data_IF_259717442225
#
_entry.id   IF_259717442225
#
_cell.length_a   1.000
_cell.length_b   1.000
_cell.length_c   1.000
_cell.angle_alpha   90.00
_cell.angle_beta   90.00
_cell.angle_gamma   90.00
#
_symmetry.space_group_name_H-M   'P 1'
#
loop_
_entity.id
_entity.type
_entity.pdbx_description
1 polymer ?
#
# COMPACT_ATOMS: atom_id res chain seq x y z
N UNK A 1 12.05 -10.62 14.36
CA UNK A 1 12.65 -10.17 14.48
C UNK A 1 13.38 -10.03 16.04
N UNK A 2 12.60 -8.95 16.93
CA UNK A 2 12.89 -8.50 18.18
C UNK A 2 13.36 -10.38 19.19
N UNK A 3 11.92 -11.27 18.82
CA UNK A 3 11.81 -12.84 19.69
C UNK A 3 13.64 -13.26 19.45
N UNK A 4 14.15 -13.54 18.25
CA UNK A 4 15.17 -13.41 17.50
C UNK A 4 16.61 -13.19 18.42
N UNK A 5 15.93 -11.92 18.47
CA UNK A 5 17.34 -11.23 19.57
C UNK A 5 17.33 -11.13 20.63
N UNK A 6 16.33 -11.35 21.27
CA UNK A 6 16.31 -11.62 22.82
C UNK A 6 16.43 -13.36 22.99
N UNK A 7 16.26 -14.19 22.05
CA UNK A 7 16.55 -15.48 21.86
C UNK A 7 18.10 -15.93 22.31
N UNK A 8 18.89 -14.75 21.33
CA UNK A 8 20.61 -15.10 21.64
C UNK A 8 21.20 -14.27 22.71
N UNK A 9 19.98 -13.33 23.72
CA UNK A 9 20.77 -13.07 24.51
C UNK A 9 20.69 -13.59 26.21
N UNK A 10 20.28 -14.87 25.51
CA UNK A 10 19.80 -16.16 27.04
C UNK A 10 19.13 -15.83 28.05
N UNK A 11 18.13 -16.83 28.11
CA UNK A 11 16.86 -16.59 29.52
C UNK A 11 17.29 -16.06 30.79
N UNK A 12 18.61 -16.02 31.17
CA UNK A 12 19.02 -15.41 32.36
C UNK A 12 19.19 -13.58 32.58
N UNK A 13 19.14 -13.13 31.31
CA UNK A 13 19.60 -11.53 30.85
C UNK A 13 18.27 -11.54 30.66
N UNK A 14 17.27 -12.01 30.01
CA UNK A 14 16.02 -11.93 29.87
C UNK A 14 15.25 -12.16 31.15
N UNK A 15 15.00 -12.79 31.75
CA UNK A 15 14.52 -12.56 33.07
C UNK A 15 15.04 -11.23 34.47
N UNK A 16 16.36 -11.08 33.92
CA UNK A 16 16.47 -9.64 34.32
C UNK A 16 16.34 -8.60 33.73
N UNK A 17 16.55 -8.35 32.57
CA UNK A 17 16.31 -6.99 31.94
C UNK A 17 14.27 -6.94 32.07
N UNK A 18 13.74 -8.32 31.70
CA UNK A 18 11.73 -8.15 32.31
C UNK A 18 11.64 -8.17 33.40
N UNK A 19 12.14 -8.44 34.69
CA UNK A 19 11.91 -8.21 35.52
C UNK A 19 12.32 -7.07 35.86
N UNK A 20 13.16 -6.09 35.88
CA UNK A 20 13.45 -4.96 36.02
C UNK A 20 12.81 -3.99 35.58
N UNK A 21 12.09 -4.08 34.18
CA UNK A 21 11.18 -3.24 33.02
C UNK A 21 10.01 -3.42 34.41
N UNK A 22 9.24 -4.35 34.60
CA UNK A 22 8.00 -5.13 35.21
C UNK A 22 7.99 -4.26 36.31
N UNK A 23 9.22 -4.16 37.45
CA UNK A 23 9.04 -3.72 38.45
C UNK A 23 9.29 -2.22 38.82
N UNK A 24 9.29 -1.50 37.80
CA UNK A 24 8.98 -0.10 37.58
C UNK A 24 7.60 0.57 37.50
N UNK A 25 7.08 -0.50 37.00
CA UNK A 25 5.48 -0.54 36.60
C UNK A 25 4.36 -0.59 38.32
N UNK A 26 3.62 0.85 37.98
CA UNK A 26 2.96 0.68 39.39
C UNK A 26 1.32 -0.22 39.46
N UNK A 27 1.47 -1.25 39.10
CA UNK A 27 0.37 -2.68 38.96
C UNK A 27 1.04 -3.29 39.85
N UNK A 28 -0.07 -3.88 40.36
CA UNK A 28 0.20 -5.37 41.49
C UNK A 28 0.20 -6.73 40.80
N UNK A 29 0.14 -6.54 39.65
CA UNK A 29 0.38 -7.72 39.11
C UNK A 29 1.65 -7.55 38.49
N UNK A 30 2.59 -6.06 37.72
CA UNK A 30 3.65 -6.12 37.27
C UNK A 30 4.79 -6.62 38.46
N UNK A 31 3.84 -6.21 39.87
CA UNK A 31 5.25 -6.57 40.39
C UNK A 31 5.52 -7.79 40.88
N UNK A 32 4.35 -8.59 41.07
CA UNK A 32 4.21 -9.99 41.60
C UNK A 32 5.06 -10.18 40.41
N UNK A 33 5.06 -10.71 39.09
CA UNK A 33 5.49 -10.95 38.04
C UNK A 33 7.18 -10.43 38.53
N UNK A 34 7.51 -9.37 38.55
CA UNK A 34 8.98 -9.41 38.41
C UNK A 34 9.61 -9.93 40.38
N UNK A 35 9.12 -9.67 40.74
CA UNK A 35 9.39 -10.80 42.18
C UNK A 35 9.62 -12.14 41.99
N UNK A 36 8.50 -13.02 41.42
CA UNK A 36 8.39 -14.22 40.55
C UNK A 36 9.82 -14.55 39.55
N UNK A 37 10.29 -13.59 39.18
CA UNK A 37 11.50 -13.55 37.52
C UNK A 37 12.13 -13.04 38.74
N UNK A 38 12.37 -12.42 39.65
CA UNK A 38 13.74 -12.08 40.31
C UNK A 38 14.26 -13.49 41.16
N UNK A 39 12.89 -14.07 41.63
CA UNK A 39 13.06 -15.79 42.26
C UNK A 39 14.07 -16.41 41.71
N UNK A 40 13.18 -16.67 40.00
CA UNK A 40 13.63 -17.26 39.17
C UNK A 40 15.42 -17.33 38.53
N UNK A 41 15.77 -16.09 38.76
CA UNK A 41 17.14 -15.49 38.58
C UNK A 41 18.01 -15.90 39.88
N UNK A 42 17.65 -15.55 40.98
CA UNK A 42 18.32 -16.52 42.02
C UNK A 42 18.24 -17.77 42.20
N UNK A 43 17.18 -18.92 41.80
CA UNK A 43 17.17 -20.18 41.56
C UNK A 43 18.73 -20.81 40.50
N UNK A 44 18.70 -19.39 39.95
CA UNK A 44 19.55 -19.91 38.34
C UNK A 44 21.09 -19.49 39.62
N UNK A 45 21.20 -18.51 39.67
CA UNK A 45 22.60 -17.75 40.63
C UNK A 45 23.12 -19.18 41.76
N UNK A 46 22.16 -19.74 42.46
CA UNK A 46 22.46 -20.60 43.68
C UNK A 46 22.87 -21.95 43.04
N UNK A 47 22.48 -22.21 41.56
CA UNK A 47 22.73 -23.81 41.39
C UNK A 47 21.95 -24.57 41.26
N UNK A 48 20.45 -23.78 41.71
CA UNK A 48 18.90 -24.87 42.16
C UNK A 48 17.96 -25.11 40.32
N UNK A 49 18.52 -23.96 39.37
CA UNK A 49 18.33 -24.64 38.29
C UNK A 49 20.18 -25.01 37.45
N UNK A 50 19.95 -26.10 36.86
CA UNK A 50 21.12 -26.61 36.07
C UNK A 50 21.36 -25.83 34.70
N UNK A 51 22.62 -25.49 34.63
CA UNK A 51 23.24 -25.29 33.39
C UNK A 51 22.66 -25.71 32.03
N UNK A 52 22.54 -27.18 32.27
CA UNK A 52 21.71 -27.95 31.36
C UNK A 52 20.47 -27.75 30.80
N UNK A 53 20.24 -27.61 32.22
CA UNK A 53 18.35 -27.16 31.68
C UNK A 53 17.96 -25.88 31.30
N UNK A 54 19.11 -24.71 32.01
CA UNK A 54 19.05 -23.38 30.88
C UNK A 54 19.50 -23.24 29.41
N UNK A 55 20.42 -24.33 29.19
CA UNK A 55 21.13 -24.29 27.89
C UNK A 55 19.84 -25.13 26.77
N UNK A 56 19.20 -25.86 27.51
CA UNK A 56 17.86 -26.44 26.53
C UNK A 56 16.83 -26.00 26.37
N UNK A 57 16.57 -25.18 27.72
CA UNK A 57 15.37 -23.94 27.50
C UNK A 57 16.08 -22.76 26.45
N UNK A 58 17.25 -22.32 26.24
CA UNK A 58 17.22 -21.83 25.47
C UNK A 58 17.30 -22.11 23.95
N UNK A 59 17.86 -23.24 23.47
CA UNK A 59 17.90 -23.81 22.42
C UNK A 59 16.26 -24.31 22.44
N UNK A 60 15.40 -24.54 22.70
CA UNK A 60 13.92 -24.37 22.46
C UNK A 60 13.66 -22.97 21.78
N UNK A 61 13.94 -22.00 22.83
CA UNK A 61 13.51 -20.77 22.52
C UNK A 61 13.94 -20.26 21.06
N UNK A 62 15.32 -20.72 20.91
CA UNK A 62 16.05 -20.60 19.71
C UNK A 62 15.45 -20.93 18.73
N UNK A 63 14.60 -22.29 18.73
CA UNK A 63 14.46 -22.96 17.46
C UNK A 63 12.96 -22.51 17.16
N UNK A 64 12.34 -22.56 18.30
CA UNK A 64 10.78 -21.84 18.26
C UNK A 64 10.72 -20.30 17.42
N UNK A 65 12.13 -19.07 17.69
CA UNK A 65 12.02 -18.11 16.92
C UNK A 65 12.71 -18.11 15.58
N UNK A 66 13.27 -18.97 15.32
CA UNK A 66 13.50 -19.51 14.05
C UNK A 66 12.57 -20.06 13.31
N UNK A 67 11.60 -20.84 13.60
CA UNK A 67 10.52 -21.08 13.19
C UNK A 67 9.47 -19.92 12.90
N UNK A 68 9.52 -19.66 13.87
CA UNK A 68 8.61 -17.85 13.67
C UNK A 68 9.17 -16.81 12.36
N UNK A 69 10.40 -16.98 12.45
CA UNK A 69 11.09 -15.95 11.43
C UNK A 69 10.65 -16.88 9.95
N UNK A 70 11.00 -18.16 9.66
CA UNK A 70 10.97 -18.43 8.53
C UNK A 70 9.56 -18.54 8.23
N UNK A 71 8.18 -18.70 9.26
CA UNK A 71 6.89 -18.66 8.81
C UNK A 71 6.64 -16.92 8.42
N UNK A 72 7.10 -15.81 9.25
CA UNK A 72 7.05 -14.69 8.74
C UNK A 72 7.51 -14.50 7.62
N UNK A 73 8.69 -15.13 7.19
CA UNK A 73 10.01 -14.51 5.76
C UNK A 73 8.93 -15.37 4.82
N UNK A 74 8.01 -16.80 4.99
CA UNK A 74 7.31 -17.30 4.29
C UNK A 74 5.94 -16.58 3.73
N UNK A 75 5.18 -15.82 4.84
CA UNK A 75 4.52 -15.15 4.77
C UNK A 75 4.38 -13.80 4.03
N UNK A 76 5.47 -13.33 3.56
CA UNK A 76 5.55 -11.85 3.42
C UNK A 76 6.40 -12.34 1.95
N UNK A 77 6.92 -13.56 1.28
CA UNK A 77 7.40 -13.98 -0.09
C UNK A 77 6.05 -14.40 -0.67
N UNK A 78 5.16 -15.05 0.06
CA UNK A 78 3.86 -15.16 -0.87
C UNK A 78 3.10 -14.38 -1.01
N UNK A 79 2.68 -13.30 -0.24
CA UNK A 79 2.21 -11.67 -0.36
C UNK A 79 2.91 -11.04 -1.63
N UNK A 80 3.77 -10.79 -1.05
CA UNK A 80 4.76 -10.26 -2.45
C UNK A 80 4.70 -11.10 -3.58
N UNK A 81 4.84 -12.88 -3.81
CA UNK A 81 4.47 -13.23 -5.27
C UNK A 81 3.19 -12.63 -5.76
N UNK A 82 1.90 -12.31 -4.87
CA UNK A 82 0.86 -12.68 -5.29
C UNK A 82 1.07 -11.27 -5.89
N UNK A 83 1.26 -10.06 -5.05
CA UNK A 83 1.74 -8.90 -5.44
C UNK A 83 1.95 -8.44 -6.40
N UNK A 84 3.10 -9.11 -6.82
CA UNK A 84 3.93 -8.89 -8.35
C UNK A 84 3.26 -9.34 -9.22
N UNK A 85 2.40 -10.67 -9.24
CA UNK A 85 1.60 -11.80 -10.04
C UNK A 85 0.36 -10.92 -10.74
N UNK A 86 -0.46 -9.96 -9.45
CA UNK A 86 -1.69 -8.65 -10.09
C UNK A 86 -0.88 -7.64 -10.36
N UNK A 87 0.37 -7.16 -10.50
CA UNK A 87 0.72 -6.05 -10.75
C UNK A 87 1.22 -6.59 -12.47
N UNK A 88 1.84 -7.25 -12.51
CA UNK A 88 1.99 -8.37 -14.17
C UNK A 88 0.99 -8.40 -14.77
N UNK A 89 -0.49 -8.66 -13.97
CA UNK A 89 -1.55 -9.11 -14.69
C UNK A 89 -2.15 -8.37 -15.71
N UNK A 90 -1.85 -9.22 -17.58
CA UNK A 90 -2.72 -8.51 -18.10
C UNK A 90 -3.55 -8.43 -19.04
N UNK A 91 -4.73 -8.37 -18.35
CA UNK A 91 -5.94 -8.98 -18.04
C UNK A 91 -6.52 -7.08 -18.71
N UNK A 92 -7.27 -7.71 -19.70
CA UNK A 92 -7.49 -6.41 -20.71
C UNK A 92 -8.86 -6.31 -20.88
N UNK A 93 -9.72 -6.76 -19.74
CA UNK A 93 -10.86 -6.01 -19.54
C UNK A 93 -10.52 -4.65 -18.13
N UNK A 94 -9.64 -4.91 -17.31
CA UNK A 94 -9.23 -4.25 -16.17
C UNK A 94 -8.10 -2.85 -16.78
N UNK A 95 -7.60 -3.20 -18.57
CA UNK A 95 -6.83 -2.01 -18.87
C UNK A 95 -7.57 -1.16 -19.48
N UNK A 96 -8.56 -1.75 -20.08
CA UNK A 96 -9.39 -1.69 -21.31
C UNK A 96 -10.53 -0.78 -20.52
N UNK A 97 -11.22 -0.81 -19.24
CA UNK A 97 -11.82 -0.23 -18.74
C UNK A 97 -11.49 1.16 -18.52
N UNK A 98 -10.29 1.59 -17.84
CA UNK A 98 -10.13 3.18 -17.81
C UNK A 98 -10.43 3.85 -19.07
N UNK A 99 -9.70 3.71 -20.52
CA UNK A 99 -10.02 4.23 -21.59
C UNK A 99 -11.63 4.15 -21.92
N UNK A 100 -11.67 2.89 -22.14
CA UNK A 100 -13.35 2.82 -22.30
C UNK A 100 -14.34 3.84 -21.75
N UNK A 101 -14.45 4.05 -20.19
CA UNK A 101 -14.81 5.14 -19.83
C UNK A 101 -15.14 6.64 -20.24
N UNK A 102 -13.58 6.79 -20.49
CA UNK A 102 -12.94 8.24 -21.41
C UNK A 102 -13.77 8.18 -22.43
N UNK A 103 -13.64 7.43 -23.31
CA UNK A 103 -14.05 7.34 -24.55
C UNK A 103 -15.85 7.75 -24.84
N UNK A 104 -16.41 6.66 -23.93
CA UNK A 104 -18.08 6.95 -23.92
C UNK A 104 -18.51 8.40 -23.26
N UNK A 105 -17.49 8.82 -22.43
CA UNK A 105 -17.93 9.96 -21.87
C UNK A 105 -17.58 11.07 -23.12
N UNK A 106 -16.54 10.99 -23.53
CA UNK A 106 -16.60 11.74 -24.74
C UNK A 106 -17.22 11.75 -25.87
N UNK A 107 -17.64 10.78 -26.53
CA UNK A 107 -18.73 10.28 -27.25
C UNK A 107 -19.97 11.15 -26.96
N UNK A 108 -20.43 10.76 -25.46
CA UNK A 108 -21.92 11.50 -25.51
C UNK A 108 -21.75 12.87 -24.89
N UNK A 109 -20.74 13.20 -24.61
CA UNK A 109 -20.77 14.90 -24.90
C UNK A 109 -20.94 15.01 -26.10
N UNK A 110 -19.73 15.15 -27.11
CA UNK A 110 -19.85 14.65 -28.41
C UNK A 110 -21.38 15.30 -29.27
N UNK A 111 -22.10 14.09 -28.79
CA UNK A 111 -23.55 13.62 -29.49
C UNK A 111 -24.58 14.79 -28.21
N UNK A 112 -23.88 15.46 -27.13
CA UNK A 112 -24.93 16.09 -26.20
C UNK A 112 -24.98 17.37 -27.04
N UNK A 113 -23.69 17.88 -27.44
CA UNK A 113 -23.39 19.26 -27.81
C UNK A 113 -23.77 19.28 -29.55
N UNK A 114 -23.78 18.39 -29.98
CA UNK A 114 -24.40 18.30 -31.90
C UNK A 114 -25.86 18.46 -30.96
N UNK A 115 -26.25 17.63 -30.28
CA UNK A 115 -27.82 18.04 -30.35
C UNK A 115 -28.05 18.95 -30.09
N UNK A 116 -27.46 20.10 -29.08
CA UNK A 116 -27.50 21.45 -28.79
C UNK A 116 -27.41 22.41 -29.97
N UNK A 117 -26.30 22.07 -30.81
CA UNK A 117 -26.20 22.64 -32.10
C UNK A 117 -27.25 22.68 -32.88
N UNK A 118 -27.89 21.40 -33.10
CA UNK A 118 -29.05 21.13 -34.13
C UNK A 118 -30.27 21.99 -33.73
N UNK A 119 -30.48 22.25 -32.09
CA UNK A 119 -31.40 22.80 -31.99
C UNK A 119 -32.15 24.31 -32.22
N UNK A 120 -30.31 24.53 -31.68
CA UNK A 120 -30.12 25.88 -32.15
C UNK A 120 -29.89 26.77 -33.46
N UNK A 121 -29.63 25.69 -34.54
CA UNK A 121 -29.60 25.94 -35.89
C UNK A 121 -31.35 26.02 -36.81
N UNK A 122 -31.74 24.60 -35.66
CA UNK A 122 -32.79 24.41 -36.65
C UNK A 122 -34.14 24.68 -35.82
N UNK A 123 -34.16 24.86 -34.45
CA UNK A 123 -35.44 24.84 -33.46
C UNK A 123 -34.81 25.89 -32.82
N UNK A 124 -34.64 27.34 -32.98
CA UNK A 124 -34.38 27.93 -32.14
C UNK A 124 -35.56 28.89 -30.95
N UNK A 125 -37.00 28.88 -31.10
CA UNK A 125 -37.57 28.78 -30.44
C UNK A 125 -37.51 27.73 -29.16
N UNK A 126 -36.89 26.53 -29.43
CA UNK A 126 -37.16 25.68 -28.19
C UNK A 126 -35.71 26.14 -27.60
N UNK A 127 -34.33 26.41 -28.11
CA UNK A 127 -33.14 26.65 -27.70
C UNK A 127 -33.10 26.93 -26.38
N UNK A 128 -33.85 27.63 -25.57
CA UNK A 128 -33.91 28.25 -24.60
C UNK A 128 -33.97 27.30 -23.04
N UNK A 129 -35.52 26.76 -23.66
CA UNK A 129 -36.00 25.36 -23.05
C UNK A 129 -34.47 24.06 -22.60
N UNK A 130 -34.24 24.05 -23.89
CA UNK A 130 -33.30 22.69 -24.08
C UNK A 130 -31.85 23.03 -23.50
N UNK A 131 -31.04 24.31 -23.20
CA UNK A 131 -30.37 24.80 -22.85
C UNK A 131 -30.30 24.83 -20.91
N UNK A 132 -31.52 25.00 -20.68
CA UNK A 132 -31.90 25.11 -19.53
C UNK A 132 -32.17 23.41 -18.92
N UNK A 133 -32.42 22.55 -19.59
CA UNK A 133 -32.61 21.15 -19.41
C UNK A 133 -31.40 20.64 -18.95
N UNK A 134 -30.20 21.00 -19.79
CA UNK A 134 -28.36 20.70 -20.06
C UNK A 134 -28.11 21.17 -18.15
N UNK A 135 -28.64 22.28 -17.61
CA UNK A 135 -28.47 22.49 -16.76
C UNK A 135 -28.82 21.52 -15.47
N UNK A 136 -29.81 21.33 -15.76
CA UNK A 136 -29.73 19.95 -14.55
C UNK A 136 -29.00 18.44 -14.58
N UNK A 137 -28.38 18.41 -15.81
CA UNK A 137 -27.88 17.73 -15.86
C UNK A 137 -26.18 17.90 -15.55
N UNK A 138 -25.91 19.02 -14.81
CA UNK A 138 -24.73 19.15 -14.09
C UNK A 138 -24.17 18.31 -12.69
N UNK A 139 -25.16 17.92 -12.33
CA UNK A 139 -24.40 16.98 -11.16
C UNK A 139 -24.03 15.50 -12.01
N UNK A 140 -24.43 15.28 -12.71
CA UNK A 140 -24.18 13.80 -13.50
C UNK A 140 -22.25 13.94 -14.22
N UNK A 141 -22.41 15.11 -14.49
CA UNK A 141 -21.47 15.66 -15.25
C UNK A 141 -20.27 15.24 -14.50
N UNK A 142 -20.69 16.72 -13.32
CA UNK A 142 -19.44 16.50 -12.46
C UNK A 142 -19.15 15.56 -11.81
N UNK A 143 -20.03 14.24 -11.18
CA UNK A 143 -19.43 13.04 -10.98
C UNK A 143 -18.53 12.44 -12.35
N UNK A 144 -18.91 12.35 -13.60
CA UNK A 144 -18.39 11.54 -14.61
C UNK A 144 -16.97 12.33 -14.56
N UNK A 145 -16.73 13.81 -14.71
CA UNK A 145 -15.80 14.47 -15.12
C UNK A 145 -14.69 14.10 -13.75
N UNK A 146 -15.10 14.39 -12.61
CA UNK A 146 -14.51 14.12 -11.27
C UNK A 146 -13.29 12.65 -11.41
N UNK A 147 -14.64 11.56 -11.77
CA UNK A 147 -14.01 10.22 -11.88
C UNK A 147 -12.48 9.88 -12.93
N UNK A 148 -13.30 10.68 -14.35
CA UNK A 148 -12.16 10.73 -15.67
C UNK A 148 -10.97 11.12 -15.33
N UNK A 149 -10.95 12.42 -14.21
CA UNK A 149 -9.77 13.30 -13.23
C UNK A 149 -9.17 12.26 -12.82
N UNK A 150 -9.58 11.82 -12.03
CA UNK A 150 -8.95 10.87 -10.87
C UNK A 150 -8.24 9.93 -11.61
N UNK A 151 -8.75 9.56 -13.02
CA UNK A 151 -8.07 8.11 -13.59
C UNK A 151 -6.67 8.82 -14.32
N UNK A 152 -7.12 10.33 -14.98
CA UNK A 152 -5.93 10.52 -15.72
C UNK A 152 -4.83 10.88 -14.68
N UNK A 153 -5.25 11.86 -13.68
CA UNK A 153 -3.94 11.42 -12.57
C UNK A 153 -3.46 10.76 -12.42
N UNK A 154 -3.86 9.17 -11.67
CA UNK A 154 -3.29 8.10 -11.60
C UNK A 154 -2.62 7.51 -12.54
N UNK A 155 -3.30 7.52 -13.57
CA UNK A 155 -2.66 7.09 -14.77
C UNK A 155 -0.94 8.00 -15.51
N UNK A 156 -1.31 8.70 -15.15
CA UNK A 156 0.23 10.15 -15.07
C UNK A 156 0.93 9.99 -14.08
N UNK A 157 0.58 9.37 -12.92
CA UNK A 157 1.52 8.93 -12.17
C UNK A 157 2.06 7.48 -12.28
N UNK A 158 1.34 6.87 -12.60
CA UNK A 158 2.27 5.24 -13.06
C UNK A 158 3.21 5.10 -14.11
N UNK A 159 2.71 6.17 -15.22
CA UNK A 159 3.80 6.52 -16.09
C UNK A 159 4.99 7.27 -15.63
N UNK A 160 4.51 8.41 -14.68
CA UNK A 160 6.68 8.60 -13.86
C UNK A 160 7.14 8.01 -13.20
N UNK A 161 6.41 6.93 -12.13
CA UNK A 161 7.16 6.11 -11.42
C UNK A 161 7.78 4.70 -12.13
N UNK A 162 7.37 4.47 -13.18
CA UNK A 162 7.96 3.51 -14.36
C UNK A 162 9.47 4.32 -14.90
N UNK A 163 10.08 5.09 -14.97
CA UNK A 163 11.27 5.78 -15.26
C UNK A 163 11.38 5.54 -16.72
N UNK A 164 10.71 5.51 -17.19
CA UNK A 164 10.36 5.84 -18.80
C UNK A 164 9.55 7.30 -18.47
N UNK A 165 10.26 8.46 -18.48
CA UNK A 165 9.96 9.72 -19.34
C UNK A 165 9.43 9.64 -21.18
N UNK A 166 9.02 9.17 -21.24
CA UNK A 166 8.76 9.35 -22.12
C UNK A 166 8.42 10.62 -23.07
N UNK A 167 8.83 11.14 -23.49
CA UNK A 167 8.81 13.05 -23.96
C UNK A 167 7.26 13.54 -24.43
N UNK A 168 6.73 13.96 -23.64
CA UNK A 168 5.75 14.20 -24.39
C UNK A 168 5.57 14.85 -25.98
N UNK A 169 4.48 14.58 -26.11
CA UNK A 169 4.46 15.38 -28.23
C UNK A 169 5.28 16.35 -28.28
N UNK A 170 5.04 17.21 -27.28
CA UNK A 170 5.82 18.75 -27.64
C UNK A 170 7.35 18.47 -27.53
N UNK A 171 8.09 17.47 -26.59
CA UNK A 171 9.30 17.69 -26.25
C UNK A 171 9.83 16.76 -27.21
N UNK A 172 9.20 15.94 -27.51
CA UNK A 172 9.74 15.02 -28.90
C UNK A 172 9.92 15.66 -30.54
N UNK A 173 9.02 16.31 -30.63
CA UNK A 173 8.98 17.38 -31.35
C UNK A 173 10.29 18.46 -31.64
N UNK A 174 10.15 19.13 -30.68
CA UNK A 174 11.54 20.19 -30.18
C UNK A 174 12.71 19.02 -30.32
N UNK A 175 13.01 18.15 -29.58
CA UNK A 175 14.19 16.61 -29.75
C UNK A 175 14.64 16.77 -31.19
N UNK A 176 13.36 16.58 -31.85
CA UNK A 176 13.36 16.46 -33.47
C UNK A 176 13.94 17.68 -33.96
N UNK A 177 13.47 18.82 -34.05
CA UNK A 177 14.34 19.97 -34.06
C UNK A 177 15.35 20.58 -33.78
N UNK A 178 16.02 19.71 -32.80
CA UNK A 178 17.73 20.26 -32.11
C UNK A 178 18.22 19.68 -32.97
N UNK A 179 19.09 20.41 -33.48
CA UNK A 179 20.49 19.19 -34.38
C UNK A 179 21.48 19.10 -33.44
N UNK A 180 21.06 19.07 -32.43
CA UNK A 180 22.86 18.09 -31.53
C UNK A 180 22.24 17.64 -30.67
N UNK A 181 20.77 16.99 -30.59
CA UNK A 181 20.48 16.06 -29.68
C UNK A 181 21.72 14.29 -30.13
N UNK A 182 22.12 13.32 -29.27
CA UNK A 182 22.82 12.34 -29.56
C UNK A 182 21.87 10.98 -29.49
N UNK A 183 21.75 10.57 -30.81
CA UNK A 183 20.86 9.60 -31.51
C UNK A 183 20.72 8.62 -30.54
#
# INVERSE_FOLDING_TARGET
MLASLLAQIGLPLLVKTVGGALGRLDHPAAKSAAEALAGVGTAIERGAISPEALSEANRHVERMAAIDAEREAKILSEINQTIRAEALSEDHYVRRMRPTFGYILALTWFAQMLAVAYVIAFEPTQAGDVVGALGQLSAIWTVGLSVLGIYVYKRSQEKTGLGHTTPGLLKGLVQRLDPGAPR
#
